data_IF_841125171620
#
_entry.id   IF_841125171620
#
_cell.length_a   1.000
_cell.length_b   1.000
_cell.length_c   1.000
_cell.angle_alpha   90.00
_cell.angle_beta   90.00
_cell.angle_gamma   90.00
#
_symmetry.space_group_name_H-M   'P 1'
#
loop_
_entity.id
_entity.type
_entity.pdbx_description
1 polymer ?
#
# COMPACT_ATOMS: atom_id res chain seq x y z
N UNK A 1 -1.17 0.11 -5.95
CA UNK A 1 -2.60 -1.27 -5.84
C UNK A 1 -2.11 -2.95 -5.64
N UNK A 2 -1.58 -3.27 -6.09
CA UNK A 2 -0.91 -4.65 -5.98
C UNK A 2 -0.10 -4.96 -5.00
N UNK A 3 1.12 -3.83 -5.09
CA UNK A 3 1.71 -3.59 -3.09
C UNK A 3 1.58 -3.39 -2.15
N UNK A 4 0.13 -2.90 -2.18
CA UNK A 4 -0.56 -2.68 -0.92
C UNK A 4 -0.94 -4.16 -0.54
N UNK A 5 -2.39 -4.84 -1.16
CA UNK A 5 -2.47 -5.99 -1.64
C UNK A 5 -1.61 -6.91 -1.06
N UNK A 6 -0.54 -7.05 -1.50
CA UNK A 6 0.56 -8.02 -0.91
C UNK A 6 1.26 -7.66 0.57
N UNK A 7 1.38 -6.41 0.78
CA UNK A 7 2.07 -6.12 1.91
C UNK A 7 0.64 -6.02 3.27
N UNK A 8 -0.70 -6.24 2.84
CA UNK A 8 -1.57 -6.34 3.36
C UNK A 8 -1.80 -7.95 4.06
N UNK A 9 -1.45 -8.88 3.14
CA UNK A 9 -1.61 -10.17 3.39
C UNK A 9 -0.70 -10.75 3.86
N UNK A 10 0.63 -10.35 3.49
CA UNK A 10 1.68 -11.18 4.08
C UNK A 10 1.97 -10.71 5.81
N UNK A 11 1.55 -8.93 6.16
CA UNK A 11 1.93 -8.79 7.28
C UNK A 11 1.09 -9.62 8.59
N UNK A 12 -0.21 -9.72 7.75
CA UNK A 12 -1.27 -10.06 8.41
C UNK A 12 -0.68 -12.07 8.77
N UNK A 13 -0.47 -12.75 7.76
CA UNK A 13 -0.09 -13.72 7.80
C UNK A 13 1.35 -13.93 8.73
N UNK A 14 2.08 -13.00 8.40
CA UNK A 14 3.62 -13.08 9.33
C UNK A 14 3.31 -13.11 10.79
N UNK A 15 2.21 -12.15 11.41
CA UNK A 15 1.77 -11.67 12.58
C UNK A 15 1.40 -13.12 13.54
N UNK A 16 0.38 -13.30 12.47
CA UNK A 16 -0.23 -15.00 12.87
C UNK A 16 0.65 -15.92 13.05
N UNK A 17 1.98 -16.11 11.91
CA UNK A 17 2.70 -17.29 12.07
C UNK A 17 3.52 -16.57 13.61
N UNK A 18 4.06 -15.20 13.76
CA UNK A 18 5.32 -15.45 14.73
C UNK A 18 4.46 -14.91 16.41
N UNK A 19 3.22 -14.94 16.30
CA UNK A 19 2.48 -15.14 17.32
C UNK A 19 2.12 -16.66 17.93
N UNK A 20 2.06 -17.66 16.96
CA UNK A 20 1.74 -18.58 16.89
C UNK A 20 3.05 -19.67 17.62
N UNK A 21 4.63 -19.54 16.52
CA UNK A 21 5.89 -19.56 17.41
C UNK A 21 5.98 -18.99 18.98
N UNK A 22 5.37 -17.72 19.44
CA UNK A 22 5.37 -17.00 20.43
C UNK A 22 4.95 -18.66 21.63
N UNK A 23 3.69 -18.74 21.08
CA UNK A 23 3.16 -19.50 21.83
C UNK A 23 2.87 -20.93 21.64
N UNK A 24 3.81 -21.40 21.14
CA UNK A 24 4.53 -22.55 20.86
C UNK A 24 3.10 -23.35 20.61
N UNK A 25 2.68 -22.95 19.06
CA UNK A 25 1.18 -23.48 19.01
C UNK A 25 1.89 -24.34 17.10
N UNK A 26 1.47 -25.40 16.95
CA UNK A 26 1.72 -26.12 15.71
C UNK A 26 1.22 -25.35 14.63
N UNK A 27 1.54 -24.89 13.74
CA UNK A 27 1.40 -24.41 12.34
C UNK A 27 2.17 -24.91 11.17
N UNK A 28 0.80 -25.23 10.44
CA UNK A 28 1.63 -26.28 9.23
C UNK A 28 1.95 -25.45 7.96
N UNK A 29 0.61 -24.78 7.84
CA UNK A 29 0.86 -23.61 7.06
C UNK A 29 -0.75 -23.05 6.67
N UNK A 30 -0.38 -21.24 6.34
CA UNK A 30 -0.56 -20.40 6.11
C UNK A 30 -0.87 -19.66 4.84
N UNK A 31 -2.38 -19.87 4.40
CA UNK A 31 -2.41 -18.66 3.54
C UNK A 31 -3.82 -18.11 3.41
N UNK A 32 -3.69 -16.75 2.60
CA UNK A 32 -4.66 -15.66 2.59
C UNK A 32 -5.21 -15.60 0.91
N UNK A 33 -6.17 -15.59 1.05
CA UNK A 33 -7.21 -14.51 -0.54
C UNK A 33 -7.69 -13.19 0.25
N UNK A 34 -7.65 -12.04 -0.84
CA UNK A 34 -7.68 -10.93 0.15
C UNK A 34 -8.26 -10.52 -1.35
N UNK A 35 -9.59 -9.92 -1.03
CA UNK A 35 -10.39 -8.63 -2.05
C UNK A 35 -10.01 -7.42 -1.22
N UNK A 36 -9.72 -6.82 -2.25
CA UNK A 36 -9.28 -5.12 -2.27
C UNK A 36 -9.91 -4.63 -3.41
N UNK A 37 -10.81 -3.58 -2.66
CA UNK A 37 -11.61 -2.93 -4.24
C UNK A 37 -11.78 -1.48 -3.75
N UNK A 38 -11.29 -0.79 -5.01
CA UNK A 38 -11.40 0.62 -5.11
C UNK A 38 -12.48 1.23 -6.10
N UNK A 39 -12.81 2.34 -5.85
CA UNK A 39 -14.03 3.03 -6.89
C UNK A 39 -12.90 4.09 -7.40
N UNK A 40 -12.98 4.78 -8.36
CA UNK A 40 -12.96 6.09 -9.06
C UNK A 40 -14.26 6.49 -9.20
N UNK A 41 -14.31 7.87 -9.18
CA UNK A 41 -15.82 8.57 -9.36
C UNK A 41 -15.62 10.13 -10.07
N UNK A 42 -16.12 10.53 -10.73
CA UNK A 42 -16.05 12.17 -11.58
C UNK A 42 -15.46 12.06 -12.42
N UNK A 43 -14.73 13.16 -12.77
CA UNK A 43 -13.71 13.36 -13.71
C UNK A 43 -12.24 13.56 -13.32
N UNK A 44 -11.39 12.73 -13.72
CA UNK A 44 -9.74 12.81 -13.23
C UNK A 44 -9.35 15.04 -14.35
N UNK A 45 -9.57 14.53 -15.61
CA UNK A 45 -9.44 15.89 -16.60
C UNK A 45 -10.47 16.72 -16.40
N UNK A 46 -11.47 16.77 -15.92
CA UNK A 46 -11.88 17.81 -14.91
C UNK A 46 -11.56 18.84 -13.89
N UNK A 47 -10.88 18.28 -13.19
CA UNK A 47 -10.60 18.12 -11.37
C UNK A 47 -11.70 17.64 -10.49
N UNK A 48 -12.51 17.17 -11.03
CA UNK A 48 -13.74 16.65 -10.02
C UNK A 48 -13.43 15.03 -9.63
N UNK A 49 -12.39 14.37 -9.76
CA UNK A 49 -11.51 13.14 -9.54
C UNK A 49 -11.60 13.02 -8.05
N UNK A 50 -12.33 11.73 -7.44
CA UNK A 50 -12.16 11.43 -6.51
C UNK A 50 -11.80 9.63 -6.52
N UNK A 51 -10.54 9.37 -5.14
CA UNK A 51 -10.78 8.10 -5.36
C UNK A 51 -11.29 7.73 -3.86
N UNK A 52 -12.02 6.16 -3.74
CA UNK A 52 -12.53 5.57 -2.53
C UNK A 52 -12.31 4.24 -2.81
N UNK A 53 -11.63 3.86 -1.25
CA UNK A 53 -11.48 2.62 -1.03
C UNK A 53 -12.72 1.90 -0.81
N UNK A 54 -12.52 0.33 -0.04
CA UNK A 54 -14.03 -0.75 0.19
C UNK A 54 -13.06 -0.89 1.45
N UNK A 55 -13.77 -1.44 2.66
CA UNK A 55 -13.12 -2.37 3.43
C UNK A 55 -12.68 -3.80 2.93
N UNK A 56 -11.21 -4.15 3.19
CA UNK A 56 -10.47 -5.28 2.80
C UNK A 56 -10.61 -6.45 3.38
N UNK A 57 -11.13 -7.40 2.92
CA UNK A 57 -11.74 -8.79 3.06
C UNK A 57 -10.90 -10.00 3.03
N UNK A 58 -10.52 -10.66 4.15
CA UNK A 58 -9.14 -11.41 4.19
C UNK A 58 -10.02 -12.81 4.47
N UNK A 59 -9.97 -13.74 3.56
CA UNK A 59 -10.02 -15.42 4.06
C UNK A 59 -8.86 -15.91 3.94
N UNK A 60 -8.27 -15.98 5.65
CA UNK A 60 -7.15 -16.62 5.77
C UNK A 60 -7.48 -18.32 6.18
N UNK A 61 -6.81 -19.22 5.37
CA UNK A 61 -7.02 -20.67 5.92
C UNK A 61 -5.17 -20.89 6.78
N UNK A 62 -6.07 -21.86 7.58
CA UNK A 62 -4.43 -22.31 8.63
C UNK A 62 -4.73 -23.84 8.18
N UNK A 63 -3.02 -24.48 7.68
CA UNK A 63 -3.47 -25.99 8.04
C UNK A 63 -3.00 -26.06 9.93
N UNK A 64 -3.62 -26.98 10.65
CA UNK A 64 -2.63 -26.71 11.46
C UNK A 64 -3.43 -28.33 12.59
N UNK A 65 -2.64 -28.80 13.92
CA UNK A 65 -3.48 -29.52 14.79
C UNK A 65 -4.06 -28.49 16.10
N UNK A 66 -3.69 -27.23 15.94
CA UNK A 66 -4.44 -26.57 16.84
C UNK A 66 -5.80 -25.79 16.86
N UNK A 67 -6.33 -26.01 17.76
CA UNK A 67 -8.26 -26.09 18.18
C UNK A 67 -8.52 -24.47 17.54
N UNK A 68 -9.27 -24.72 16.89
CA UNK A 68 -9.81 -23.79 16.26
C UNK A 68 -10.48 -22.29 16.80
N UNK A 69 -10.58 -22.45 17.98
CA UNK A 69 -11.03 -21.49 18.89
C UNK A 69 -9.41 -20.63 19.14
N UNK A 70 -8.34 -21.57 19.46
CA UNK A 70 -6.73 -20.71 19.23
C UNK A 70 -6.45 -20.04 18.33
N UNK A 71 -6.82 -20.74 16.85
CA UNK A 71 -6.43 -20.55 16.17
C UNK A 71 -6.83 -18.87 15.07
N UNK A 72 -8.43 -18.75 15.73
CA UNK A 72 -8.91 -17.57 15.67
C UNK A 72 -8.40 -16.42 16.84
N UNK A 73 -8.57 -17.16 17.74
CA UNK A 73 -7.84 -15.79 18.95
C UNK A 73 -6.62 -15.21 18.23
N UNK A 74 -5.86 -16.29 18.23
CA UNK A 74 -4.13 -15.97 17.05
C UNK A 74 -4.68 -14.55 16.20
N UNK A 75 -5.81 -14.80 14.96
CA UNK A 75 -5.73 -14.24 13.94
C UNK A 75 -6.12 -13.13 14.88
N UNK A 76 -7.04 -12.85 15.86
CA UNK A 76 -7.65 -11.34 15.90
C UNK A 76 -6.87 -11.11 17.06
N UNK A 77 -5.77 -11.18 17.59
CA UNK A 77 -4.09 -10.76 18.26
C UNK A 77 -3.41 -10.45 17.01
N UNK A 78 -3.11 -10.88 15.47
CA UNK A 78 -2.63 -10.79 14.64
C UNK A 78 -3.45 -8.87 13.93
N UNK A 79 -4.48 -9.08 14.28
CA UNK A 79 -5.37 -8.19 13.45
C UNK A 79 -4.71 -7.03 14.46
N UNK A 80 -6.05 -6.97 15.63
CA UNK A 80 -5.03 -6.01 16.50
C UNK A 80 -3.33 -5.66 16.53
N UNK A 81 -2.39 -6.22 16.35
CA UNK A 81 -1.04 -6.40 16.10
C UNK A 81 -0.90 -5.61 14.84
N UNK A 82 -1.86 -5.59 13.53
CA UNK A 82 -1.18 -4.93 12.48
C UNK A 82 -1.22 -3.72 12.70
N UNK A 83 -0.54 -2.98 11.84
CA UNK A 83 -0.24 -1.61 11.54
C UNK A 83 -0.76 -1.31 10.54
N UNK A 84 -0.68 -2.12 9.54
CA UNK A 84 -1.64 -2.13 8.25
C UNK A 84 -2.87 -2.15 8.39
N UNK A 85 -3.57 -2.85 9.35
CA UNK A 85 -5.05 -3.51 9.44
C UNK A 85 -5.39 -1.66 10.19
N UNK A 86 -4.15 -2.01 11.91
CA UNK A 86 -4.73 -0.42 12.20
C UNK A 86 -4.98 0.95 11.03
N UNK A 87 -4.33 1.05 10.13
CA UNK A 87 -4.33 2.06 9.74
C UNK A 87 -5.42 2.32 8.33
N UNK A 88 -6.10 1.12 8.24
CA UNK A 88 -7.56 1.25 7.37
C UNK A 88 -8.30 1.36 8.20
N UNK A 89 -8.62 0.81 9.91
CA UNK A 89 -9.46 0.83 10.46
C UNK A 89 -10.09 2.19 11.03
N UNK A 90 -8.53 2.73 11.14
CA UNK A 90 -8.89 4.10 12.07
C UNK A 90 -8.53 5.56 11.04
N UNK A 91 -9.57 6.45 10.69
CA UNK A 91 -8.94 7.62 9.52
C UNK A 91 -8.13 8.13 10.33
N UNK A 92 -7.14 8.26 9.27
CA UNK A 92 -5.64 9.19 9.54
C UNK A 92 -6.20 10.45 8.46
N UNK A 93 -5.81 11.16 9.62
CA UNK A 93 -5.82 12.85 9.22
C UNK A 93 -4.28 12.93 9.06
N UNK A 94 -3.15 12.47 7.44
CA UNK A 94 -2.34 12.62 6.69
C UNK A 94 -2.19 13.95 6.83
N UNK A 95 -0.70 14.52 6.50
CA UNK A 95 -0.04 15.65 6.53
C UNK A 95 0.75 15.55 4.91
N UNK A 96 1.08 16.74 4.55
CA UNK A 96 1.17 17.37 3.15
C UNK A 96 2.38 18.18 3.27
N UNK A 97 3.69 17.87 2.24
CA UNK A 97 4.65 19.14 1.56
C UNK A 97 5.13 19.29 0.60
N UNK A 98 5.00 20.07 0.19
CA UNK A 98 5.54 20.32 -1.19
C UNK A 98 6.84 21.57 -1.75
N UNK A 99 7.58 21.27 -1.87
CA UNK A 99 8.92 22.14 -2.16
C UNK A 99 8.68 22.06 -3.74
N UNK A 100 8.91 23.29 -3.97
CA UNK A 100 8.82 23.89 -5.57
C UNK A 100 10.09 24.32 -5.94
N UNK A 101 11.06 23.97 -6.73
CA UNK A 101 12.48 24.65 -7.17
C UNK A 101 13.22 24.86 -5.85
N UNK A 102 13.43 23.76 -4.87
CA UNK A 102 13.56 24.03 -3.68
C UNK A 102 13.01 25.21 -2.46
N UNK A 103 11.81 25.54 -2.59
CA UNK A 103 11.02 26.63 -1.85
C UNK A 103 10.06 25.66 -1.50
N UNK A 104 9.58 25.90 -0.10
CA UNK A 104 8.51 25.30 0.67
C UNK A 104 7.21 26.24 0.38
N UNK A 105 6.36 25.39 -0.56
CA UNK A 105 4.86 26.08 -1.10
C UNK A 105 4.11 25.88 0.31
N UNK A 106 2.89 27.30 0.39
CA UNK A 106 1.83 26.95 1.03
C UNK A 106 1.33 25.85 0.55
N UNK A 107 0.49 25.37 1.68
CA UNK A 107 -0.92 23.98 1.31
C UNK A 107 -1.94 25.01 2.34
N UNK A 108 -3.58 25.28 1.03
CA UNK A 108 -4.39 25.63 1.71
C UNK A 108 -5.36 24.20 1.81
N UNK A 109 -5.34 23.39 1.38
CA UNK A 109 -6.56 22.41 1.10
C UNK A 109 -6.14 21.41 1.70
N UNK A 110 -4.90 20.78 1.47
CA UNK A 110 -4.36 20.12 2.34
C UNK A 110 -3.47 20.29 3.69
N UNK A 111 -3.60 19.16 5.08
CA UNK A 111 -2.86 20.04 6.38
C UNK A 111 -1.60 19.20 5.91
N UNK A 112 -0.64 20.97 6.23
CA UNK A 112 0.60 20.93 6.36
C UNK A 112 1.46 19.92 7.14
N UNK A 113 2.01 19.16 6.68
CA UNK A 113 3.05 18.78 7.61
C UNK A 113 3.64 19.47 8.76
N UNK A 114 4.04 18.79 10.18
CA UNK A 114 5.11 20.13 11.01
C UNK A 114 6.33 19.73 10.53
N UNK A 115 6.77 18.57 9.91
CA UNK A 115 8.21 18.45 9.89
C UNK A 115 8.56 18.86 8.53
N UNK A 116 10.29 18.97 8.54
CA UNK A 116 11.10 19.06 7.48
C UNK A 116 12.02 18.16 7.04
N UNK A 117 11.73 17.50 6.10
CA UNK A 117 12.47 16.40 5.34
C UNK A 117 13.75 16.78 4.24
N UNK A 118 14.56 16.44 4.33
CA UNK A 118 15.65 16.74 3.33
C UNK A 118 15.41 16.29 1.73
N UNK A 119 15.82 16.75 0.82
CA UNK A 119 15.26 16.59 -0.91
C UNK A 119 16.02 15.72 -1.34
N UNK A 120 15.52 13.93 -1.24
CA UNK A 120 16.30 12.88 -1.49
C UNK A 120 17.69 13.33 -2.54
N UNK A 121 17.66 14.18 -3.52
CA UNK A 121 18.66 14.77 -4.90
C UNK A 121 19.27 15.32 -4.01
N UNK A 122 19.41 16.00 -2.61
CA UNK A 122 20.84 16.78 -2.31
C UNK A 122 21.33 16.02 -1.45
N UNK A 123 20.28 14.79 -0.84
CA UNK A 123 20.94 14.03 0.45
C UNK A 123 21.78 12.24 -0.08
N UNK A 124 21.44 12.26 -1.75
CA UNK A 124 22.34 11.08 -2.40
C UNK A 124 22.62 11.42 -3.51
N UNK A 125 24.06 11.62 -3.85
CA UNK A 125 24.23 11.35 -4.93
C UNK A 125 24.25 10.79 -6.07
N UNK A 126 23.57 9.83 -5.63
CA UNK A 126 23.55 8.08 -6.77
C UNK A 126 21.90 7.53 -6.38
N UNK A 127 21.40 7.39 -7.50
CA UNK A 127 19.83 6.76 -7.02
C UNK A 127 20.46 4.77 -6.46
N UNK A 128 19.55 4.66 -5.27
CA UNK A 128 19.50 3.53 -4.27
C UNK A 128 19.78 2.47 -5.72
N UNK A 129 21.14 1.36 -5.39
CA UNK A 129 20.82 0.42 -6.09
C UNK A 129 21.34 -1.19 -5.36
N UNK A 130 21.10 -2.56 -5.46
CA UNK A 130 20.80 -3.39 -4.48
C UNK A 130 22.42 -3.28 -4.32
N UNK A 131 22.95 -4.14 -2.79
CA UNK A 131 24.09 -4.00 -2.65
C UNK A 131 24.61 -5.16 -3.52
N UNK A 132 26.29 -4.76 -3.60
CA UNK A 132 26.83 -6.03 -4.38
C UNK A 132 26.84 -7.26 -2.76
N UNK A 133 26.53 -8.77 -4.28
CA UNK A 133 26.78 -9.59 -3.30
C UNK A 133 25.83 -9.89 -2.13
N UNK A 134 24.69 -9.27 -1.69
CA UNK A 134 23.80 -9.20 -1.52
C UNK A 134 22.99 -10.82 -1.95
N UNK A 135 22.66 -11.20 -0.76
CA UNK A 135 21.96 -12.68 -0.92
C UNK A 135 20.34 -12.52 -0.89
N UNK A 136 20.02 -11.66 -1.95
CA UNK A 136 18.74 -11.20 -2.10
C UNK A 136 17.66 -12.57 -2.51
N UNK A 137 16.73 -12.42 -2.40
CA UNK A 137 15.65 -13.27 -3.45
C UNK A 137 15.49 -13.08 -4.44
N UNK A 138 15.60 -14.00 -5.52
CA UNK A 138 15.54 -14.07 -6.73
C UNK A 138 13.77 -13.40 -7.11
N UNK A 139 13.40 -12.53 -8.04
CA UNK A 139 12.75 -12.16 -8.48
C UNK A 139 11.30 -11.90 -7.55
N UNK A 140 11.77 -11.09 -6.47
CA UNK A 140 11.49 -10.43 -5.45
C UNK A 140 9.85 -9.91 -6.28
N UNK A 141 10.25 -9.05 -6.97
CA UNK A 141 8.70 -8.79 -8.38
C UNK A 141 8.77 -9.38 -9.24
N UNK A 142 7.95 -10.19 -9.58
CA UNK A 142 7.89 -11.00 -11.07
C UNK A 142 6.34 -10.82 -11.43
N UNK A 143 6.52 -11.10 -12.86
CA UNK A 143 4.96 -11.23 -13.81
C UNK A 143 4.72 -12.86 -13.18
N UNK A 144 3.99 -12.68 -13.16
CA UNK A 144 2.92 -14.05 -12.82
C UNK A 144 2.13 -14.62 -14.05
N UNK A 145 1.48 -15.77 -14.19
CA UNK A 145 0.78 -16.04 -14.84
C UNK A 145 -0.65 -15.40 -15.13
N UNK A 146 -0.88 -15.08 -16.12
CA UNK A 146 -2.71 -14.66 -16.54
C UNK A 146 -3.42 -14.97 -15.30
N UNK A 147 -3.87 -14.53 -14.58
CA UNK A 147 -5.07 -15.30 -13.68
C UNK A 147 -6.50 -14.51 -14.70
N UNK A 148 -7.27 -15.57 -15.39
CA UNK A 148 -8.51 -15.66 -16.19
C UNK A 148 -9.41 -14.73 -15.61
N UNK A 149 -9.64 -13.41 -15.85
CA UNK A 149 -10.81 -12.37 -15.75
C UNK A 149 -11.76 -12.26 -16.43
N UNK A 150 -13.30 -12.58 -15.97
CA UNK A 150 -14.52 -12.85 -16.38
C UNK A 150 -14.86 -11.02 -16.34
N UNK A 151 -15.10 -10.89 -17.69
CA UNK A 151 -15.83 -9.91 -18.17
C UNK A 151 -14.40 -8.36 -18.18
N UNK A 152 -13.46 -8.56 -18.90
CA UNK A 152 -12.61 -7.55 -19.01
C UNK A 152 -13.23 -6.21 -19.30
N UNK A 153 -12.97 -5.14 -18.60
CA UNK A 153 -13.49 -3.94 -18.89
C UNK A 153 -12.30 -2.98 -19.23
N UNK A 154 -11.95 -2.56 -20.77
CA UNK A 154 -11.11 -1.82 -20.85
C UNK A 154 -11.11 -0.43 -20.04
N UNK A 155 -9.44 0.05 -19.93
CA UNK A 155 -9.39 1.06 -18.82
C UNK A 155 -10.09 2.70 -19.54
N UNK A 156 -11.02 2.45 -20.75
CA UNK A 156 -11.79 4.00 -20.64
C UNK A 156 -12.89 4.07 -19.76
N UNK A 157 -12.81 4.84 -18.79
CA UNK A 157 -13.37 5.11 -18.03
C UNK A 157 -13.05 6.33 -17.47
N UNK A 158 -11.96 7.16 -17.26
CA UNK A 158 -11.06 8.57 -16.44
C UNK A 158 -11.71 9.76 -16.94
N UNK A 159 -12.84 10.35 -18.05
CA UNK A 159 -13.27 10.99 -18.73
C UNK A 159 -14.64 11.33 -17.63
N UNK A 160 -15.03 10.61 -17.54
CA UNK A 160 -16.03 10.86 -16.63
C UNK A 160 -16.84 9.62 -16.17
N UNK A 161 -17.16 9.49 -14.85
CA UNK A 161 -18.61 8.62 -14.64
C UNK A 161 -18.11 7.75 -13.07
N UNK A 162 -17.86 6.57 -13.12
CA UNK A 162 -17.93 5.77 -11.80
C UNK A 162 -17.14 4.29 -12.52
N UNK A 163 -16.05 4.46 -12.21
CA UNK A 163 -15.01 2.86 -12.37
C UNK A 163 -14.85 2.30 -11.00
N UNK A 164 -15.07 0.83 -10.92
CA UNK A 164 -14.66 -0.30 -9.54
C UNK A 164 -13.59 -0.44 -10.50
N UNK A 165 -12.47 -0.48 -9.72
CA UNK A 165 -11.14 -0.91 -9.42
C UNK A 165 -10.82 -2.48 -8.70
N UNK A 166 -11.53 -3.46 -8.68
CA UNK A 166 -10.86 -4.67 -7.78
C UNK A 166 -9.57 -5.03 -7.99
N UNK A 167 -8.99 -4.97 -7.00
CA UNK A 167 -7.24 -5.49 -6.64
C UNK A 167 -7.06 -6.92 -6.06
N UNK A 168 -7.13 -8.05 -6.01
CA UNK A 168 -7.40 -9.32 -5.75
C UNK A 168 -5.77 -9.76 -5.60
N UNK A 169 -5.87 -10.57 -4.41
CA UNK A 169 -4.61 -11.38 -3.93
C UNK A 169 -4.41 -12.45 -3.85
N UNK A 170 -3.98 -13.31 -3.82
CA UNK A 170 -3.22 -14.68 -2.72
C UNK A 170 -1.99 -14.85 -2.61
N UNK A 171 -1.67 -14.79 -0.73
CA UNK A 171 -0.70 -15.24 -0.46
C UNK A 171 -0.47 -16.45 0.16
N UNK A 172 0.64 -17.08 0.04
CA UNK A 172 1.05 -18.40 1.29
C UNK A 172 2.25 -17.80 1.74
N UNK A 173 2.29 -18.27 3.39
CA UNK A 173 3.50 -17.83 3.82
C UNK A 173 3.78 -18.88 4.22
N UNK A 174 5.23 -19.40 4.69
CA UNK A 174 6.01 -20.15 5.28
C UNK A 174 6.88 -19.72 5.83
N UNK A 175 7.68 -19.62 6.79
CA UNK A 175 8.66 -19.57 8.02
C UNK A 175 8.55 -18.08 7.95
N UNK A 176 7.96 -17.02 7.86
CA UNK A 176 7.99 -15.52 7.26
C UNK A 176 8.30 -15.17 6.34
N UNK A 177 8.58 -16.19 5.64
CA UNK A 177 8.88 -15.42 4.04
C UNK A 177 7.00 -15.29 3.41
N UNK A 178 6.81 -14.13 2.59
CA UNK A 178 5.57 -14.13 2.16
C UNK A 178 5.56 -14.05 0.78
N UNK A 179 4.77 -14.78 -0.13
CA UNK A 179 4.31 -14.83 -1.54
C UNK A 179 3.42 -14.52 -2.02
N UNK A 180 3.30 -13.14 -2.45
CA UNK A 180 1.69 -12.64 -2.39
C UNK A 180 1.59 -12.70 -4.31
N UNK A 181 0.41 -12.91 -4.80
CA UNK A 181 0.00 -12.97 -6.04
C UNK A 181 -1.27 -11.96 -6.13
N UNK A 182 -0.97 -11.16 -6.98
CA UNK A 182 -1.95 -9.82 -6.58
C UNK A 182 -2.41 -9.65 -8.70
N UNK A 183 -3.41 -9.04 -8.71
CA UNK A 183 -4.10 -9.11 -10.05
C UNK A 183 -5.01 -7.49 -9.97
N UNK A 184 -5.02 -7.35 -11.18
CA UNK A 184 -6.19 -6.25 -11.46
C UNK A 184 -7.94 -7.41 -11.99
N UNK A 185 -8.79 -7.32 -11.56
CA UNK A 185 -9.77 -8.17 -11.37
C UNK A 185 -10.50 -7.94 -12.70
N UNK A 186 -10.71 -6.97 -13.24
CA UNK A 186 -11.55 -6.07 -14.16
C UNK A 186 -10.70 -5.46 -15.30
N UNK A 187 -9.09 -5.47 -14.92
CA UNK A 187 -8.75 -4.63 -16.14
C UNK A 187 -7.91 -5.45 -16.68
N UNK A 188 -8.35 -6.16 -17.21
CA UNK A 188 -7.56 -7.28 -18.02
C UNK A 188 -6.49 -7.97 -17.60
N UNK A 189 -5.85 -7.81 -16.06
CA UNK A 189 -5.19 -7.43 -15.36
C UNK A 189 -3.74 -8.49 -15.87
N UNK A 190 -2.45 -7.71 -15.85
CA UNK A 190 -1.27 -8.10 -15.27
C UNK A 190 -1.55 -8.66 -13.81
N UNK A 191 -0.96 -10.45 -13.70
CA UNK A 191 -0.92 -10.17 -12.49
C UNK A 191 0.87 -10.52 -12.17
N UNK A 192 1.21 -10.03 -10.77
CA UNK A 192 2.36 -10.11 -10.00
C UNK A 192 2.17 -10.57 -9.19
N UNK A 193 3.72 -11.46 -8.86
CA UNK A 193 4.04 -12.27 -7.69
C UNK A 193 4.95 -11.21 -7.15
N UNK A 194 5.33 -11.02 -5.50
CA UNK A 194 5.20 -9.98 -4.56
C UNK A 194 6.13 -10.55 -3.34
N UNK A 195 7.59 -10.88 -3.46
CA UNK A 195 7.75 -11.79 -1.97
C UNK A 195 8.03 -10.78 -1.35
N UNK A 196 8.07 -11.03 0.14
CA UNK A 196 8.40 -10.28 1.19
C UNK A 196 9.11 -11.17 2.30
N UNK A 197 10.23 -10.65 2.96
CA UNK A 197 10.68 -11.07 4.32
C UNK A 197 10.66 -10.27 5.28
N UNK A 198 10.37 -10.78 6.53
CA UNK A 198 9.48 -10.16 7.36
C UNK A 198 10.41 -11.26 8.91
N UNK A 199 11.50 -12.03 8.56
CA UNK A 199 12.36 -12.82 9.58
C UNK A 199 12.93 -11.77 10.42
N UNK A 200 13.44 -11.86 11.43
CA UNK A 200 14.00 -10.81 12.42
C UNK A 200 15.45 -10.73 12.21
N UNK A 201 16.12 -12.00 11.73
CA UNK A 201 17.38 -11.56 11.13
C UNK A 201 17.67 -11.94 9.41
N UNK A 202 16.80 -11.87 9.23
CA UNK A 202 17.00 -11.94 7.56
C UNK A 202 16.16 -11.11 7.00
N UNK A 203 17.02 -10.27 6.04
CA UNK A 203 16.98 -8.75 4.89
C UNK A 203 16.68 -9.64 3.22
N UNK A 204 16.47 -10.78 3.00
CA UNK A 204 16.23 -11.02 1.27
C UNK A 204 15.14 -10.78 0.49
N UNK A 205 14.70 -9.67 1.46
CA UNK A 205 13.87 -8.72 0.36
C UNK A 205 13.13 -8.20 1.39
N UNK A 206 12.19 -6.97 0.69
CA UNK A 206 11.33 -5.84 1.62
C UNK A 206 10.16 -6.79 2.63
N UNK A 207 9.95 -5.79 3.84
CA UNK A 207 8.90 -6.27 4.49
C UNK A 207 7.59 -5.93 3.72
N UNK A 208 6.88 -7.03 4.61
CA UNK A 208 5.38 -7.02 3.95
C UNK A 208 5.02 -5.15 4.30
N UNK A 209 5.14 -4.61 5.43
CA UNK A 209 5.14 -2.95 5.55
C UNK A 209 5.63 -2.36 4.43
N UNK A 210 7.18 -2.77 3.88
CA UNK A 210 7.42 -1.86 2.40
C UNK A 210 7.39 -1.38 1.97
N UNK A 211 6.40 -3.00 1.12
CA UNK A 211 5.95 -3.47 0.12
C UNK A 211 4.37 -2.32 0.00
N UNK A 212 3.75 -2.06 1.27
CA UNK A 212 2.01 -1.59 1.47
C UNK A 212 2.77 -0.26 1.11
N UNK A 213 3.71 0.32 1.73
CA UNK A 213 3.99 2.08 2.22
C UNK A 213 4.30 2.31 1.00
N UNK A 214 5.17 1.61 0.00
CA UNK A 214 5.59 1.49 -1.11
C UNK A 214 4.23 1.79 -2.42
N UNK A 215 3.66 1.07 -2.14
CA UNK A 215 2.44 0.96 -2.61
C UNK A 215 1.47 2.12 -2.88
N UNK A 216 1.38 2.73 -1.95
CA UNK A 216 1.02 4.21 -1.05
C UNK A 216 1.69 5.20 -2.07
N UNK A 217 2.93 5.25 -2.32
CA UNK A 217 3.90 6.12 -3.00
C UNK A 217 4.03 6.02 -4.03
N UNK A 218 3.40 4.82 -4.58
CA UNK A 218 3.37 4.54 -6.04
C UNK A 218 1.85 5.30 -6.71
N UNK A 219 0.79 4.49 -6.03
CA UNK A 219 -0.64 5.10 -5.80
C UNK A 219 -0.55 6.93 -6.14
N UNK A 220 -0.11 7.40 -5.32
CA UNK A 220 0.01 8.84 -5.17
C UNK A 220 1.06 9.46 -6.53
N UNK A 221 2.11 8.91 -7.10
CA UNK A 221 2.63 9.41 -7.59
C UNK A 221 2.28 8.53 -9.01
N UNK A 222 1.37 8.25 -9.47
CA UNK A 222 0.98 7.26 -10.73
C UNK A 222 -0.63 8.89 -11.00
N UNK A 223 -1.14 9.40 -9.54
CA UNK A 223 -1.75 10.30 -10.14
C UNK A 223 -1.56 11.53 -10.58
N UNK A 224 -0.60 12.10 -9.63
CA UNK A 224 0.16 12.72 -10.06
C UNK A 224 1.21 13.05 -11.16
N UNK A 225 1.66 12.40 -11.86
CA UNK A 225 2.27 12.04 -13.39
C UNK A 225 1.37 12.16 -14.07
N UNK A 226 0.29 11.44 -13.84
CA UNK A 226 -1.39 11.46 -14.72
C UNK A 226 -1.61 12.69 -15.36
N UNK A 227 -1.50 13.58 -14.14
CA UNK A 227 -2.27 15.05 -14.06
C UNK A 227 -0.70 15.96 -15.03
N UNK A 228 0.36 15.95 -14.37
CA UNK A 228 1.17 16.74 -14.90
C UNK A 228 1.07 16.15 -16.96
N UNK A 229 1.00 14.97 -17.44
CA UNK A 229 1.22 14.54 -18.23
C UNK A 229 -0.23 14.89 -19.44
N UNK A 230 -1.13 14.92 -18.53
CA UNK A 230 -2.68 15.10 -19.13
C UNK A 230 -2.60 16.54 -19.55
N UNK A 231 -2.43 17.63 -18.92
CA UNK A 231 -1.86 19.05 -18.55
C UNK A 231 -0.77 20.03 -19.22
N UNK A 232 -0.56 18.60 -19.81
CA UNK A 232 1.07 19.59 -20.72
C UNK A 232 1.87 20.21 -19.33
N UNK A 233 2.05 20.02 -18.57
CA UNK A 233 2.40 21.02 -17.39
C UNK A 233 4.24 20.56 -17.05
N UNK A 234 5.11 21.68 -16.93
CA UNK A 234 6.23 22.41 -16.97
C UNK A 234 7.21 21.51 -15.98
N UNK A 235 6.92 20.45 -15.57
CA UNK A 235 7.41 19.45 -14.25
C UNK A 235 8.70 18.76 -15.24
N UNK A 236 9.90 19.20 -14.80
CA UNK A 236 11.32 18.31 -15.25
C UNK A 236 11.40 17.21 -14.43
N UNK A 237 11.29 17.78 -13.12
CA UNK A 237 11.67 16.21 -11.76
C UNK A 237 11.05 16.59 -11.02
N UNK A 238 10.27 15.21 -10.56
CA UNK A 238 9.47 14.86 -9.08
C UNK A 238 10.40 13.62 -8.49
N UNK A 239 10.17 13.68 -7.36
CA UNK A 239 10.29 13.16 -6.17
C UNK A 239 9.52 13.21 -4.98
N UNK A 240 9.62 12.00 -3.80
CA UNK A 240 8.65 12.14 -2.94
C UNK A 240 9.56 11.36 -1.65
N UNK A 241 9.70 11.88 -0.50
CA UNK A 241 9.55 11.15 1.01
C UNK A 241 8.75 11.04 1.33
N UNK A 242 8.25 9.62 1.76
CA UNK A 242 6.91 9.27 2.79
C UNK A 242 7.68 8.71 4.29
N UNK A 243 6.91 9.14 5.27
CA UNK A 243 7.10 8.92 6.73
C UNK A 243 6.04 7.98 6.82
N UNK A 244 5.94 6.59 7.75
CA UNK A 244 4.77 6.04 7.60
C UNK A 244 4.94 5.47 9.12
N UNK A 245 5.10 6.53 9.91
CA UNK A 245 4.94 6.09 11.33
C UNK A 245 4.20 4.91 12.05
N UNK A 246 4.51 3.71 12.62
CA UNK A 246 3.40 3.35 13.43
C UNK A 246 4.16 2.61 14.85
N UNK A 247 2.81 3.00 15.93
CA UNK A 247 3.64 2.51 17.30
C UNK A 247 2.85 1.18 17.29
N UNK A 248 3.63 0.42 18.29
CA UNK A 248 3.32 -1.05 18.75
C UNK A 248 2.60 -0.79 19.72
N UNK A 249 2.22 -0.95 21.03
CA UNK A 249 2.53 -1.06 21.63
C UNK A 249 0.93 -2.30 22.96
N UNK A 250 2.06 -3.27 23.58
CA UNK A 250 1.62 -4.42 24.48
C UNK A 250 0.70 -5.28 23.52
N UNK A 251 1.14 -5.13 22.65
CA UNK A 251 0.82 -6.37 20.63
C UNK A 251 -0.71 -5.54 20.46
N UNK A 252 -0.59 -4.30 20.74
CA UNK A 252 -1.74 -3.28 19.85
C UNK A 252 -1.17 -2.33 18.65
N UNK A 253 -1.14 -2.26 17.44
CA UNK A 253 -0.67 -1.55 16.69
C UNK A 253 -1.84 -0.58 16.29
N UNK A 254 -0.91 1.05 16.44
CA UNK A 254 -1.91 2.10 16.44
C UNK A 254 -1.23 2.76 15.20
N UNK A 255 -1.68 2.69 13.95
CA UNK A 255 -1.22 3.52 13.02
C UNK A 255 -1.06 5.66 13.07
N UNK A 256 -0.01 6.06 12.45
CA UNK A 256 -0.18 7.17 12.98
C UNK A 256 0.11 7.88 11.57
N UNK A 257 -0.44 9.24 11.54
CA UNK A 257 -0.89 9.80 10.23
C UNK A 257 0.02 9.71 8.83
N UNK A 258 0.19 9.27 8.00
CA UNK A 258 1.27 9.38 6.99
C UNK A 258 1.47 10.81 6.22
N UNK A 259 2.83 11.16 6.11
CA UNK A 259 3.39 12.68 6.05
C UNK A 259 4.28 12.38 4.59
N UNK A 260 3.77 13.13 3.73
CA UNK A 260 3.84 13.02 2.27
C UNK A 260 4.60 14.01 1.78
N UNK A 261 5.72 14.23 1.60
CA UNK A 261 6.91 15.35 0.99
C UNK A 261 6.92 15.21 -0.69
N UNK A 262 6.28 16.10 -1.37
CA UNK A 262 6.91 16.28 -2.84
C UNK A 262 7.65 17.43 -3.22
N UNK A 263 8.30 16.87 -3.63
CA UNK A 263 9.26 17.81 -4.21
C UNK A 263 9.54 17.65 -5.79
N UNK A 264 9.52 18.89 -6.53
CA UNK A 264 9.40 19.47 -8.09
C UNK A 264 10.13 20.50 -8.10
N UNK A 265 10.78 19.83 -9.69
CA UNK A 265 11.12 21.22 -9.99
C UNK A 265 10.32 21.57 -11.41
N UNK A 266 9.81 22.62 -11.81
CA UNK A 266 8.84 22.97 -12.58
C UNK A 266 8.97 24.83 -13.50
N UNK A 267 8.72 25.08 -13.84
CA UNK A 267 8.17 26.32 -14.41
C UNK A 267 6.50 27.11 -14.24
N UNK A 268 5.83 26.13 -13.70
CA UNK A 268 4.73 26.08 -13.07
C UNK A 268 4.52 27.14 -11.61
N UNK A 269 3.30 27.78 -11.68
CA UNK A 269 3.34 28.59 -10.26
C UNK A 269 3.51 27.92 -8.75
N UNK A 270 3.28 28.51 -7.78
CA UNK A 270 3.17 27.38 -6.41
C UNK A 270 1.67 27.14 -6.52
N UNK A 271 0.51 27.83 -6.96
CA UNK A 271 -0.66 28.05 -6.54
C UNK A 271 -1.00 26.71 -7.88
N UNK A 272 -0.76 26.45 -9.03
CA UNK A 272 -0.97 25.56 -9.80
C UNK A 272 -0.14 24.27 -9.50
N UNK A 273 1.31 23.96 -8.88
CA UNK A 273 1.83 22.70 -7.84
C UNK A 273 1.08 22.72 -6.86
N UNK A 274 0.58 23.20 -5.81
CA UNK A 274 -0.26 23.16 -4.61
C UNK A 274 -1.79 22.34 -5.45
N UNK A 275 -2.24 22.89 -6.33
CA UNK A 275 -3.59 22.27 -6.96
C UNK A 275 -3.04 20.71 -7.58
N UNK A 276 -2.04 20.49 -8.10
CA UNK A 276 -1.36 19.38 -8.73
C UNK A 276 -1.20 18.36 -7.59
N UNK A 277 -0.78 19.02 -6.35
CA UNK A 277 -0.66 17.87 -5.27
C UNK A 277 -2.19 17.64 -4.62
N UNK A 278 -2.88 18.32 -3.99
CA UNK A 278 -4.21 18.16 -3.79
C UNK A 278 -4.93 16.94 -4.28
N UNK A 279 -5.17 17.40 -5.81
CA UNK A 279 -5.59 16.65 -6.92
C UNK A 279 -4.96 14.76 -7.26
N UNK A 280 -3.86 15.02 -6.54
CA UNK A 280 -3.25 13.59 -6.27
C UNK A 280 -3.40 13.01 -5.17
N UNK A 281 -3.59 13.93 -4.31
CA UNK A 281 -3.71 13.17 -2.71
C UNK A 281 -5.21 12.83 -2.79
N UNK A 282 -6.40 13.38 -3.16
CA UNK A 282 -8.13 13.42 -3.60
C UNK A 282 -8.24 11.86 -4.79
N UNK A 283 -7.38 12.31 -5.64
CA UNK A 283 -7.39 10.96 -6.55
C UNK A 283 -6.52 9.56 -6.10
N UNK A 284 -5.98 9.80 -5.33
CA UNK A 284 -4.72 8.74 -4.53
C UNK A 284 -5.95 7.35 -3.82
N UNK A 285 -6.07 6.08 -4.26
CA UNK A 285 -7.38 5.75 -3.93
C UNK A 285 -6.38 4.97 -2.18
N UNK A 286 -5.29 4.95 -2.12
CA UNK A 286 -4.57 4.26 -0.90
C UNK A 286 -4.08 5.47 -0.08
N UNK A 287 -4.56 7.34 -0.42
CA UNK A 287 -4.49 8.12 0.83
C UNK A 287 -5.92 8.01 0.85
N UNK A 288 -7.06 8.17 -0.05
CA UNK A 288 -8.56 7.59 0.21
C UNK A 288 -8.80 6.74 1.44
N UNK A 289 -8.16 5.41 1.23
CA UNK A 289 -8.67 4.46 2.01
C UNK A 289 -8.04 4.60 3.48
N UNK A 290 -6.76 5.45 3.81
CA UNK A 290 -6.21 5.40 4.76
C UNK A 290 -6.90 6.67 5.69
N UNK A 291 -7.92 7.44 4.89
CA UNK A 291 -8.50 9.03 5.47
C UNK A 291 -10.21 8.19 5.75
N UNK A 292 -10.60 7.13 5.35
CA UNK A 292 -11.90 6.47 5.79
C UNK A 292 -11.52 5.86 6.86
N UNK A 293 -12.64 5.01 7.42
CA UNK A 293 -12.96 4.49 8.64
C UNK A 293 -13.17 2.89 7.83
N UNK A 294 -12.43 2.14 7.49
CA UNK A 294 -12.40 0.96 6.35
C UNK A 294 -12.27 -0.51 7.74
N UNK A 295 -13.22 -0.87 8.73
CA UNK A 295 -12.18 -1.74 9.51
C UNK A 295 -12.10 -3.28 8.38
N UNK A 296 -11.02 -3.71 8.58
CA UNK A 296 -10.95 -4.95 7.87
C UNK A 296 -11.44 -6.41 8.48
N UNK A 297 -11.89 -6.86 7.01
CA UNK A 297 -12.94 -7.94 7.69
C UNK A 297 -12.25 -9.13 7.47
N UNK A 298 -11.58 -10.05 8.76
CA UNK A 298 -10.85 -11.04 9.15
C UNK A 298 -11.60 -13.00 8.93
N UNK A 299 -11.81 -13.61 7.93
CA UNK A 299 -12.54 -15.09 7.98
C UNK A 299 -11.05 -15.94 7.93
N UNK A 300 -11.59 -16.92 9.40
CA UNK A 300 -10.28 -18.07 9.41
C UNK A 300 -11.26 -19.36 9.19
N UNK A 301 -10.44 -20.07 8.55
CA UNK A 301 -11.31 -21.33 8.29
C UNK A 301 -9.75 -22.15 8.38
N UNK A 302 -9.96 -22.79 9.76
CA UNK A 302 -8.94 -23.87 10.16
C UNK A 302 -9.23 -25.32 9.27
N UNK A 303 -8.45 -25.92 8.55
CA UNK A 303 -8.48 -27.51 8.54
C UNK A 303 -7.38 -28.48 9.13
N UNK A 304 -7.75 -29.41 10.07
CA UNK A 304 -7.49 -30.73 10.34
C UNK A 304 -6.42 -31.38 9.15
#
# INVERSE_FOLDING_TARGET
MGYMSAGLQADLLQRIGQLALAQGLDLRGLSCRLENDYKFEGSFFKGSGVGHAYAPRFQVKVASTTPVEQVQRLARQAVAGSPLLASWATPLRNTFALYANGRRAILRDLVPSPVSVDDPFKTWSQAPTPLAQADALTDIVAKAQAVEVKNPTPPSGWETGRVDIPIHGHCESLHGSGRSVTWANRLGGSAFTIQSDDRPNSDLAPSALAHAYAGIAFCFMTQLLRYVEHHHMKVRALRLVQLSPCLIESGVAQAQPLDTHVFVHTEESDEVMERLVHMSARTCYLHAALGAALPPEVIVVSNE
#
